data_IF_900255413559
#
_entry.id   IF_900255413559
#
_cell.length_a   1.000
_cell.length_b   1.000
_cell.length_c   1.000
_cell.angle_alpha   90.00
_cell.angle_beta   90.00
_cell.angle_gamma   90.00
#
_symmetry.space_group_name_H-M   'P 1'
#
loop_
_entity.id
_entity.type
_entity.pdbx_description
1 polymer ?
#
# COMPACT_ATOMS: atom_id res chain seq x y z
N UNK A 1 -1.00 -12.23 -19.97
CA UNK A 1 -1.24 -13.03 -18.87
C UNK A 1 -2.78 -11.72 -18.28
N UNK A 2 -3.69 -12.73 -17.93
CA UNK A 2 -5.25 -11.84 -17.41
C UNK A 2 -5.15 -11.78 -16.40
N UNK A 3 -4.94 -10.44 -16.10
CA UNK A 3 -5.24 -9.71 -14.79
C UNK A 3 -6.44 -10.38 -13.79
N UNK A 4 -6.15 -10.96 -12.87
CA UNK A 4 -6.50 -12.16 -11.49
C UNK A 4 -7.31 -11.11 -11.00
N UNK A 5 -6.94 -9.99 -10.51
CA UNK A 5 -8.37 -8.73 -10.12
C UNK A 5 -8.65 -7.73 -10.86
N UNK A 6 -10.01 -7.81 -10.06
CA UNK A 6 -10.73 -6.67 -11.38
C UNK A 6 -10.18 -5.20 -11.35
N UNK A 7 -10.67 -5.23 -12.55
CA UNK A 7 -10.02 -4.05 -13.11
C UNK A 7 -10.24 -2.66 -11.98
N UNK A 8 -8.85 -2.25 -11.58
CA UNK A 8 -8.77 -1.04 -10.59
C UNK A 8 -9.19 0.16 -11.38
N UNK A 9 -10.18 -0.07 -12.48
CA UNK A 9 -10.55 1.34 -13.19
C UNK A 9 -12.16 1.51 -12.23
N UNK A 10 -11.53 3.14 -11.71
CA UNK A 10 -12.83 4.17 -11.21
C UNK A 10 -14.19 2.77 -11.85
N UNK A 11 -15.09 2.78 -10.92
CA UNK A 11 -16.67 2.52 -10.50
C UNK A 11 -17.09 3.58 -11.79
N UNK A 12 -17.62 2.88 -13.13
CA UNK A 12 -18.20 4.01 -13.98
C UNK A 12 -19.28 4.75 -13.23
N UNK A 13 -19.40 6.32 -13.18
CA UNK A 13 -19.81 6.87 -12.24
C UNK A 13 -21.41 6.73 -12.77
N UNK A 14 -22.62 5.97 -12.20
CA UNK A 14 -23.88 6.65 -12.40
C UNK A 14 -24.38 6.59 -10.93
N UNK A 15 -24.25 8.74 -11.02
CA UNK A 15 -25.00 8.64 -9.79
C UNK A 15 -24.01 9.23 -8.70
N UNK A 16 -23.57 10.91 -8.98
CA UNK A 16 -23.27 11.89 -7.88
C UNK A 16 -22.23 11.42 -7.17
N UNK A 17 -20.60 12.13 -7.38
CA UNK A 17 -19.75 12.68 -6.88
C UNK A 17 -19.31 11.10 -5.64
N UNK A 18 -18.95 9.93 -6.20
CA UNK A 18 -18.06 8.86 -5.62
C UNK A 18 -16.85 9.19 -4.96
N UNK A 19 -16.64 9.67 -3.96
CA UNK A 19 -15.53 10.19 -2.80
C UNK A 19 -14.51 8.65 -3.33
N UNK A 20 -13.43 9.07 -4.37
CA UNK A 20 -12.53 7.94 -3.92
C UNK A 20 -11.57 7.75 -2.30
N UNK A 21 -11.69 6.02 -2.48
CA UNK A 21 -11.28 5.64 -0.98
C UNK A 21 -9.47 4.84 -1.53
N UNK A 22 -9.45 4.04 -0.16
CA UNK A 22 -8.02 4.04 -0.69
C UNK A 22 -8.34 2.40 -0.92
N UNK A 23 -9.61 1.99 -0.75
CA UNK A 23 -9.52 0.42 -1.44
C UNK A 23 -9.76 0.79 -2.99
N UNK A 24 -9.67 2.01 -3.62
CA UNK A 24 -9.99 1.94 -5.56
C UNK A 24 -7.98 2.08 -5.13
N UNK A 25 -7.10 1.91 -4.97
CA UNK A 25 -5.54 1.46 -5.31
C UNK A 25 -5.34 0.33 -4.60
N UNK A 26 -6.55 -0.54 -4.31
CA UNK A 26 -6.05 -2.17 -3.87
C UNK A 26 -7.38 -3.30 -3.99
N UNK A 27 -7.09 -4.10 -3.94
CA UNK A 27 -8.52 -5.30 -3.93
C UNK A 27 -7.57 -6.32 -2.90
N UNK A 28 -8.35 -7.38 -2.39
CA UNK A 28 -8.75 -8.44 -1.29
C UNK A 28 -7.20 -9.36 -1.69
N UNK A 29 -7.51 -9.48 -3.00
CA UNK A 29 -5.96 -10.44 -3.21
C UNK A 29 -4.53 -9.69 -2.94
N UNK A 30 -4.26 -8.17 -2.65
CA UNK A 30 -3.04 -7.62 -2.53
C UNK A 30 -2.88 -7.03 -0.94
N UNK A 31 -4.31 -8.18 0.00
CA UNK A 31 -3.82 -7.77 1.37
C UNK A 31 -3.86 -9.11 1.86
N UNK A 32 -2.61 -8.97 3.10
CA UNK A 32 -2.04 -9.83 3.76
C UNK A 32 -2.01 -9.62 5.25
N UNK A 33 -2.84 -9.89 6.07
CA UNK A 33 -3.50 -10.16 7.46
C UNK A 33 -2.45 -10.75 8.33
N UNK A 34 -1.70 -11.79 7.69
CA UNK A 34 -0.42 -12.28 8.76
C UNK A 34 0.93 -12.56 7.60
N UNK A 35 1.69 -11.68 7.67
CA UNK A 35 3.15 -11.61 7.09
C UNK A 35 4.22 -12.67 7.17
N UNK A 36 4.61 -13.60 6.40
CA UNK A 36 5.99 -14.22 6.83
C UNK A 36 7.15 -14.10 7.18
N UNK A 37 7.56 -13.28 6.33
CA UNK A 37 8.53 -12.30 6.61
C UNK A 37 9.26 -11.95 7.47
N UNK A 38 10.39 -12.45 8.27
CA UNK A 38 11.03 -11.95 9.44
C UNK A 38 11.76 -10.63 9.24
N UNK A 39 12.26 -10.29 8.01
CA UNK A 39 12.92 -9.08 7.76
C UNK A 39 12.37 -8.19 6.74
N UNK A 40 12.85 -7.10 6.59
CA UNK A 40 12.38 -6.16 5.57
C UNK A 40 12.31 -6.51 4.26
N UNK A 41 13.70 -7.15 3.73
CA UNK A 41 13.85 -7.58 2.70
C UNK A 41 13.00 -9.04 1.97
N UNK A 42 12.72 -9.73 3.15
CA UNK A 42 11.51 -11.18 2.92
C UNK A 42 10.19 -10.26 3.20
N UNK A 43 9.80 -9.48 3.75
CA UNK A 43 8.34 -8.80 3.81
C UNK A 43 8.01 -7.86 1.92
N UNK A 44 9.29 -7.04 1.87
CA UNK A 44 8.63 -6.54 0.90
C UNK A 44 8.74 -7.96 -0.22
N UNK A 45 9.59 -8.96 -0.46
CA UNK A 45 9.36 -9.77 -2.08
C UNK A 45 8.03 -10.83 -1.67
N UNK A 46 7.75 -10.65 -0.33
CA UNK A 46 5.89 -11.34 -0.25
C UNK A 46 4.84 -10.37 -0.79
N UNK A 47 4.99 -8.90 -0.68
CA UNK A 47 4.22 -8.01 -1.12
C UNK A 47 4.40 -8.00 -2.54
N UNK A 48 5.54 -7.93 -2.96
CA UNK A 48 6.13 -7.48 -4.55
C UNK A 48 5.57 -9.02 -5.23
N UNK A 49 5.49 -10.26 -4.48
CA UNK A 49 4.57 -11.64 -4.92
C UNK A 49 3.32 -11.47 -5.49
N UNK A 50 2.70 -10.62 -4.30
CA UNK A 50 0.70 -10.28 -4.27
C UNK A 50 0.92 -9.32 -5.17
N UNK A 51 1.66 -8.56 -5.76
CA UNK A 51 1.42 -7.69 -6.66
C UNK A 51 1.82 -8.23 -8.18
N UNK A 52 2.52 -9.14 -8.30
CA UNK A 52 3.19 -10.13 -9.10
C UNK A 52 1.80 -10.86 -9.65
N UNK A 53 1.34 -11.71 -8.67
CA UNK A 53 -0.07 -12.65 -8.92
C UNK A 53 -1.34 -12.11 -9.24
N UNK A 54 -1.59 -10.87 -8.53
CA UNK A 54 -2.63 -10.15 -9.03
C UNK A 54 -2.50 -8.82 -10.53
N UNK A 55 -1.11 -9.24 -11.36
CA UNK A 55 -0.79 -8.79 -12.50
C UNK A 55 -0.87 -7.63 -12.57
N UNK A 56 -0.62 -6.41 -11.82
CA UNK A 56 -0.07 -5.22 -11.68
C UNK A 56 1.48 -5.13 -11.90
N UNK A 57 2.19 -6.41 -11.52
CA UNK A 57 4.00 -5.80 -11.90
C UNK A 57 4.83 -7.13 -12.86
N UNK A 58 4.81 -7.14 -13.87
CA UNK A 58 5.52 -8.29 -15.18
C UNK A 58 6.35 -8.91 -14.57
N UNK A 59 7.31 -8.78 -12.91
CA UNK A 59 8.03 -9.66 -13.06
C UNK A 59 8.69 -9.12 -11.51
N UNK A 60 8.15 -9.86 -10.28
CA UNK A 60 9.03 -9.87 -9.26
C UNK A 60 10.02 -9.03 -9.04
N UNK A 61 11.16 -10.14 -9.45
CA UNK A 61 12.43 -10.22 -9.14
C UNK A 61 13.09 -8.32 -9.40
N UNK A 62 12.94 -7.59 -10.67
CA UNK A 62 12.79 -6.48 -10.57
C UNK A 62 12.55 -5.47 -10.09
N UNK A 63 10.75 -5.86 -9.53
CA UNK A 63 10.65 -4.79 -8.63
C UNK A 63 10.59 -4.65 -7.08
N UNK A 64 10.79 -6.08 -7.06
CA UNK A 64 11.82 -6.57 -5.42
C UNK A 64 13.05 -5.32 -5.50
N UNK A 65 13.31 -5.79 -6.17
CA UNK A 65 14.91 -4.89 -6.42
C UNK A 65 15.14 -3.36 -6.26
N UNK A 66 14.21 -3.44 -7.06
CA UNK A 66 13.89 -1.42 -7.08
C UNK A 66 13.53 -0.99 -5.75
N UNK A 67 12.18 -1.31 -5.29
CA UNK A 67 11.56 -1.57 -4.13
C UNK A 67 12.66 -1.30 -2.69
N UNK A 68 13.42 -2.35 -2.82
CA UNK A 68 14.66 -2.88 -1.66
C UNK A 68 16.16 -1.69 -1.87
N UNK A 69 15.80 -1.18 -3.24
CA UNK A 69 17.22 -0.09 -3.41
C UNK A 69 16.77 1.11 -2.77
N UNK A 70 15.10 1.32 -3.49
CA UNK A 70 14.57 2.18 -2.50
C UNK A 70 15.02 2.47 -1.20
N UNK A 71 14.42 1.50 -0.51
CA UNK A 71 13.95 1.80 0.66
C UNK A 71 15.62 1.71 1.27
N UNK A 72 16.47 1.16 1.00
CA UNK A 72 18.14 1.07 1.65
C UNK A 72 18.66 2.70 1.26
N UNK A 73 18.00 3.34 0.42
CA UNK A 73 18.44 4.58 -0.12
C UNK A 73 17.76 5.54 1.04
N UNK A 74 16.65 5.49 1.28
CA UNK A 74 16.22 6.12 2.30
C UNK A 74 14.39 5.39 2.90
N UNK A 75 15.34 5.24 4.22
CA UNK A 75 13.69 4.15 4.68
C UNK A 75 12.27 5.04 4.85
N UNK A 76 11.73 4.65 4.64
CA UNK A 76 10.15 5.24 4.72
C UNK A 76 9.32 4.57 5.63
N UNK A 77 9.95 3.93 6.74
CA UNK A 77 9.75 3.26 8.24
C UNK A 77 9.65 4.65 9.47
N UNK A 78 8.16 5.12 9.55
CA UNK A 78 7.73 6.07 10.96
C UNK A 78 8.35 5.32 12.28
N UNK A 79 7.89 6.64 13.49
CA UNK A 79 7.61 5.64 14.62
C UNK A 79 6.40 5.23 14.97
N UNK A 80 5.49 5.30 14.07
CA UNK A 80 3.82 4.60 14.30
C UNK A 80 4.14 3.58 14.12
N UNK A 81 5.37 2.77 13.65
CA UNK A 81 5.53 1.48 13.10
C UNK A 81 4.40 1.22 11.61
N UNK A 82 4.27 1.91 10.61
CA UNK A 82 4.78 1.86 9.30
C UNK A 82 5.49 1.81 8.51
N UNK A 83 5.40 1.00 7.24
CA UNK A 83 6.63 1.53 6.11
C UNK A 83 6.08 1.61 4.85
N UNK A 84 6.36 2.48 3.93
CA UNK A 84 5.56 2.59 2.25
C UNK A 84 7.47 2.41 1.42
N UNK A 85 7.46 1.36 1.14
CA UNK A 85 8.35 1.06 0.16
C UNK A 85 7.77 1.09 -1.16
N UNK A 86 8.24 1.56 -2.42
CA UNK A 86 7.64 1.54 -3.70
C UNK A 86 9.04 1.12 -4.20
N UNK A 87 8.38 0.67 -5.97
CA UNK A 87 8.81 0.82 -7.10
C UNK A 87 7.90 1.46 -8.44
N UNK A 88 8.84 1.50 -9.16
CA UNK A 88 8.10 2.33 -10.46
C UNK A 88 8.26 1.13 -11.45
N UNK A 89 6.98 0.77 -12.45
CA UNK A 89 6.05 0.08 -13.30
C UNK A 89 5.79 0.87 -14.14
N UNK A 90 6.64 0.27 -15.43
CA UNK A 90 6.47 1.10 -16.81
C UNK A 90 5.37 1.44 -17.27
N UNK A 91 4.24 0.10 -17.20
CA UNK A 91 2.75 0.37 -17.92
C UNK A 91 2.10 0.26 -17.06
N UNK A 92 2.02 0.54 -15.97
CA UNK A 92 1.17 0.86 -14.88
C UNK A 92 0.12 1.92 -15.37
N UNK A 93 -1.39 1.52 -15.55
CA UNK A 93 -2.28 3.09 -15.99
C UNK A 93 -2.76 4.05 -14.66
N UNK A 94 -2.68 3.34 -13.07
CA UNK A 94 -2.73 4.17 -12.07
C UNK A 94 -1.90 3.46 -10.53
N UNK A 95 -1.39 4.35 -9.64
CA UNK A 95 -0.69 3.63 -8.77
C UNK A 95 -1.59 2.47 -8.21
N UNK A 96 -1.20 1.33 -7.52
CA UNK A 96 -1.75 0.32 -6.59
C UNK A 96 -0.80 -0.08 -5.52
N UNK A 97 -1.01 -0.69 -4.18
CA UNK A 97 -0.54 -0.79 -3.21
C UNK A 97 -0.99 -2.85 -2.73
N UNK A 98 -0.27 -3.32 -2.31
CA UNK A 98 -0.41 -4.34 -1.19
C UNK A 98 -0.04 -3.90 -0.13
N UNK A 99 -0.80 -3.99 0.63
CA UNK A 99 -0.77 -4.07 2.09
C UNK A 99 -0.71 -5.68 3.00
N UNK A 100 0.31 -5.87 3.98
CA UNK A 100 0.81 -6.39 4.97
C UNK A 100 0.89 -6.34 6.00
N UNK A 101 0.18 -6.80 6.82
CA UNK A 101 0.46 -6.86 8.74
C UNK A 101 1.83 -7.99 9.07
N UNK A 102 2.77 -7.76 9.61
CA UNK A 102 3.76 -8.37 10.57
C UNK A 102 3.05 -9.10 11.31
N UNK A 103 3.48 -10.63 11.45
CA UNK A 103 3.05 -11.19 12.48
C UNK A 103 3.53 -10.84 14.13
N UNK A 104 4.84 -10.68 13.52
CA UNK A 104 5.74 -9.77 14.78
C UNK A 104 5.98 -8.28 14.10
N UNK A 105 6.56 -7.09 15.47
CA UNK A 105 7.36 -5.93 14.92
C UNK A 105 8.88 -6.56 14.15
N UNK A 106 9.09 -5.92 13.49
CA UNK A 106 10.27 -6.11 12.33
C UNK A 106 11.41 -5.10 12.58
N UNK A 107 12.25 -5.13 13.34
CA UNK A 107 13.51 -3.88 12.87
C UNK A 107 13.62 -3.42 11.03
N UNK A 108 13.24 -2.59 11.05
CA UNK A 108 13.16 -2.03 9.75
C UNK A 108 14.61 -1.81 8.86
N UNK A 109 15.04 -1.08 9.59
CA UNK A 109 16.68 -0.57 9.21
C UNK A 109 17.90 -1.37 10.12
N UNK A 110 19.05 -0.80 10.41
CA UNK A 110 19.94 -1.46 10.31
C UNK A 110 20.36 -0.31 11.90
N UNK A 111 19.11 -0.13 12.63
CA UNK A 111 18.80 0.58 13.89
C UNK A 111 17.61 0.18 14.59
N UNK A 112 18.04 0.65 16.18
CA UNK A 112 17.32 0.43 17.12
C UNK A 112 15.74 0.46 17.19
N UNK A 113 15.27 1.60 16.06
CA UNK A 113 13.75 1.73 15.74
C UNK A 113 13.83 2.56 14.14
N UNK A 114 12.59 2.50 13.17
CA UNK A 114 11.46 1.72 13.89
C UNK A 114 10.97 0.05 14.21
N UNK A 115 10.49 -0.13 14.89
CA UNK A 115 9.50 -1.23 15.10
C UNK A 115 8.42 -1.44 13.82
N UNK A 116 8.54 -2.27 12.42
CA UNK A 116 7.50 -1.90 11.42
C UNK A 116 6.54 -3.18 11.84
N UNK A 117 4.98 -2.84 11.48
CA UNK A 117 3.93 -3.38 11.67
C UNK A 117 3.24 -3.62 10.62
N UNK A 118 3.12 -3.11 9.69
CA UNK A 118 2.35 -2.68 8.63
C UNK A 118 3.03 -2.09 7.61
N UNK A 119 2.99 -2.51 6.36
CA UNK A 119 4.18 -2.30 5.39
C UNK A 119 3.24 -2.28 4.24
N UNK A 120 2.70 -1.00 3.85
CA UNK A 120 2.28 -0.58 2.12
C UNK A 120 3.11 -0.48 1.17
N UNK A 121 3.24 -1.94 0.13
CA UNK A 121 4.34 -1.26 -0.79
C UNK A 121 3.75 -1.35 -2.15
N UNK A 122 4.02 0.32 -2.74
CA UNK A 122 3.75 0.43 -3.83
C UNK A 122 4.24 0.36 -5.09
N UNK A 123 3.12 0.27 -6.04
CA UNK A 123 3.64 0.08 -7.45
C UNK A 123 2.92 1.20 -7.70
N UNK A 124 4.24 2.38 -8.54
CA UNK A 124 3.63 3.57 -8.87
C UNK A 124 4.16 3.67 -10.69
N UNK A 125 3.42 4.09 -11.18
CA UNK A 125 2.69 4.61 -12.60
C UNK A 125 4.90 5.02 -12.54
N UNK A 126 5.47 4.68 -14.54
CA UNK A 126 6.35 5.74 -14.53
C UNK A 126 6.22 7.31 -14.64
N UNK A 127 5.05 7.22 -15.28
CA UNK A 127 4.64 8.82 -15.16
C UNK A 127 3.48 8.92 -14.38
N UNK A 128 4.26 9.63 -13.36
CA UNK A 128 3.28 9.86 -11.91
C UNK A 128 3.45 11.59 -12.32
N UNK A 129 1.39 11.74 -12.42
CA UNK A 129 1.02 12.88 -12.45
C UNK A 129 0.34 12.90 -10.96
N UNK A 130 0.23 14.62 -10.98
CA UNK A 130 -0.71 15.37 -9.72
C UNK A 130 -1.06 14.29 -9.06
N UNK A 131 -2.43 13.95 -9.53
CA UNK A 131 -3.16 12.84 -8.77
C UNK A 131 -2.74 12.02 -7.90
N UNK A 132 -1.72 11.53 -8.34
CA UNK A 132 -1.33 10.44 -7.15
C UNK A 132 -0.77 10.54 -5.60
N UNK A 133 -0.56 12.41 -5.58
CA UNK A 133 -0.72 12.28 -4.47
C UNK A 133 -1.44 12.35 -3.59
N UNK A 134 -2.48 12.03 -3.69
CA UNK A 134 -4.12 12.19 -3.18
C UNK A 134 -4.01 10.77 -2.49
N UNK A 135 -3.41 9.95 -2.93
CA UNK A 135 -2.76 8.21 -2.27
C UNK A 135 -2.17 8.63 -1.22
N UNK A 136 -0.74 9.20 -1.43
CA UNK A 136 0.16 9.44 -0.75
C UNK A 136 -0.59 10.01 0.81
N UNK A 137 -1.35 11.23 0.37
CA UNK A 137 -1.95 11.86 1.90
C UNK A 137 -3.03 11.45 2.00
N UNK A 138 -3.84 10.05 1.64
CA UNK A 138 -4.79 9.38 1.68
C UNK A 138 -3.71 8.03 3.18
N UNK A 139 -2.98 7.56 2.69
CA UNK A 139 -1.81 6.93 3.44
C UNK A 139 -1.09 7.47 4.63
N UNK A 140 -0.39 8.86 4.43
CA UNK A 140 -0.17 9.80 5.60
C UNK A 140 -1.30 9.89 6.95
N UNK A 141 -2.91 9.69 6.52
CA UNK A 141 -3.27 10.17 7.59
C UNK A 141 -3.63 8.74 8.18
N UNK A 142 -3.46 7.39 7.51
CA UNK A 142 -3.86 6.02 8.75
C UNK A 142 -3.25 6.13 10.09
N UNK A 143 -1.90 6.45 9.73
CA UNK A 143 -1.47 6.40 11.19
C UNK A 143 -1.69 7.71 12.37
N UNK A 144 -2.45 8.32 11.84
CA UNK A 144 -2.99 9.23 12.80
C UNK A 144 -4.38 9.04 13.31
N UNK A 145 -4.69 8.04 12.16
CA UNK A 145 -6.26 7.86 12.70
C UNK A 145 -6.55 6.56 13.73
N UNK A 146 -6.35 6.93 14.97
CA UNK A 146 -6.27 6.20 16.04
C UNK A 146 -7.46 4.79 15.79
N UNK A 147 -9.11 5.05 15.63
CA UNK A 147 -9.72 4.00 15.36
C UNK A 147 -9.55 3.38 13.83
N UNK A 148 -9.37 3.64 12.77
CA UNK A 148 -9.02 3.29 11.61
C UNK A 148 -7.57 2.24 11.54
N UNK A 149 -6.64 3.02 12.59
CA UNK A 149 -5.39 2.04 12.59
C UNK A 149 -5.63 0.94 13.60
N UNK A 150 -6.16 1.03 14.43
CA UNK A 150 -6.48 -0.29 15.92
C UNK A 150 -7.75 -1.71 15.00
N UNK A 151 -8.36 -0.93 13.96
CA UNK A 151 -9.18 -1.72 12.90
C UNK A 151 -8.40 -2.48 12.05
N UNK A 152 -7.38 -1.66 11.48
CA UNK A 152 -6.51 -2.28 10.80
C UNK A 152 -5.61 -3.83 11.32
N UNK A 153 -5.17 -3.50 12.98
CA UNK A 153 -4.75 -4.48 13.48
C UNK A 153 -5.15 -5.38 14.05
N UNK A 154 -6.65 -5.19 13.98
CA UNK A 154 -7.51 -6.15 14.40
C UNK A 154 -7.67 -7.06 13.45
N UNK A 155 -8.06 -6.29 12.50
CA UNK A 155 -8.61 -7.60 10.76
C UNK A 155 -8.01 -8.68 11.07
N UNK A 156 -8.93 -9.61 10.58
CA UNK A 156 -8.51 -11.05 10.51
C UNK A 156 -8.33 -11.73 9.66
N UNK A 157 -8.62 -10.88 8.34
CA UNK A 157 -8.42 -11.34 7.25
C UNK A 157 -8.60 -10.52 5.79
N UNK A 158 -8.31 -10.44 4.74
CA UNK A 158 -8.60 -9.99 3.50
C UNK A 158 -9.37 -9.01 3.26
N UNK A 159 -10.99 -9.60 3.95
CA UNK A 159 -12.42 -8.69 4.06
C UNK A 159 -11.53 -7.36 4.98
N UNK A 160 -11.83 -7.96 6.10
CA UNK A 160 -12.08 -6.49 7.33
C UNK A 160 -10.89 -5.84 6.69
N UNK A 161 -9.73 -5.94 6.27
CA UNK A 161 -8.67 -5.11 5.78
C UNK A 161 -9.39 -3.92 4.80
N UNK A 162 -9.80 -4.67 3.77
CA UNK A 162 -10.45 -3.81 2.62
C UNK A 162 -11.37 -3.05 3.10
N UNK A 163 -12.39 -3.95 3.98
CA UNK A 163 -13.36 -2.84 4.53
C UNK A 163 -13.14 -1.99 5.27
N UNK A 164 -11.56 -1.59 6.06
CA UNK A 164 -11.82 -0.59 6.93
C UNK A 164 -10.87 0.65 5.62
N UNK A 165 -10.14 -0.32 4.63
CA UNK A 165 -9.81 0.83 3.37
C UNK A 165 -10.71 1.71 2.75
N UNK A 166 -11.89 1.26 2.50
CA UNK A 166 -12.94 1.21 2.02
C UNK A 166 -13.54 2.66 2.53
N UNK A 167 -13.39 2.83 4.02
CA UNK A 167 -13.77 3.96 4.68
C UNK A 167 -12.50 5.14 4.97
N UNK A 168 -11.57 5.00 3.56
CA UNK A 168 -10.93 6.06 4.20
C UNK A 168 -10.97 6.97 2.63
N UNK A 169 -11.85 8.15 3.03
CA UNK A 169 -12.24 9.13 1.65
C UNK A 169 -11.16 9.72 1.67
N UNK A 170 -10.46 9.86 0.37
CA UNK A 170 -9.32 10.96 0.05
C UNK A 170 -9.49 11.94 -0.78
N UNK A 171 -10.81 12.32 -1.16
CA UNK A 171 -11.35 13.69 -1.31
C UNK A 171 -11.36 14.84 -0.33
N UNK A 172 -11.06 14.47 0.69
CA UNK A 172 -11.13 15.80 2.17
C UNK A 172 -9.93 16.21 2.53
N UNK A 173 -9.09 16.82 1.64
CA UNK A 173 -7.87 18.13 1.78
C UNK A 173 -7.14 18.58 0.37
N UNK A 174 -8.27 18.86 -0.22
CA UNK A 174 -7.11 20.27 -1.24
C UNK A 174 -7.67 21.63 -0.31
N UNK A 175 -8.25 21.65 0.85
CA UNK A 175 -8.68 23.25 1.03
C UNK A 175 -7.93 23.75 2.54
N UNK A 176 -6.74 23.01 2.99
CA UNK A 176 -6.72 23.44 4.18
C UNK A 176 -5.11 23.85 4.17
N UNK A 177 -4.81 24.49 3.05
CA UNK A 177 -3.23 24.88 2.96
C UNK A 177 -3.67 25.82 2.38
N UNK A 178 -4.11 27.01 3.41
CA UNK A 178 -3.92 28.54 2.37
C UNK A 178 -3.41 29.52 3.23
#
# INVERSE_FOLDING_TARGET
>A
MKKLCPDLSPRQLLTGLATKTLADYTCPMLLAPGLRGLNMAAVIHELSYLLYRAGFVPDVLPFYRAALDHERAGSTATDDGWAWPRAVVQDLAQPCFALGRCATPLAWSQGLKPSVHLVFLLAVPKVYERGDRVLEAGLMRLPTDQPLRQRLFAARDCGEMFDVLSQVNLSASVDDAA
#
